data_IF_291320582956
#
_entry.id   IF_291320582956
#
_cell.length_a   1.000
_cell.length_b   1.000
_cell.length_c   1.000
_cell.angle_alpha   90.00
_cell.angle_beta   90.00
_cell.angle_gamma   90.00
#
_symmetry.space_group_name_H-M   'P 1'
#
loop_
_entity.id
_entity.type
_entity.pdbx_description
1 polymer ?
#
# COMPACT_ATOMS: atom_id res chain seq x y z
N UNK A 1 9.30 -5.33 4.25
CA UNK A 1 10.70 -4.21 4.31
C UNK A 1 10.97 -4.27 5.92
N UNK A 2 11.80 -3.57 6.42
CA UNK A 2 12.28 -3.51 7.62
C UNK A 2 11.74 -2.02 8.25
N UNK A 3 11.06 -1.35 7.90
CA UNK A 3 10.34 -0.70 7.72
C UNK A 3 8.62 -0.47 7.96
N UNK A 4 8.01 -0.77 9.37
CA UNK A 4 6.60 -1.04 9.58
C UNK A 4 5.60 -0.24 8.95
N UNK A 5 6.08 0.76 8.18
CA UNK A 5 5.30 1.79 8.16
C UNK A 5 5.95 1.73 6.45
N UNK A 6 6.62 1.50 5.74
CA UNK A 6 6.22 1.02 4.19
C UNK A 6 5.75 -0.22 4.16
N UNK A 7 5.75 -1.19 4.76
CA UNK A 7 4.77 -2.83 4.59
C UNK A 7 3.52 -2.16 4.70
N UNK A 8 2.95 -1.31 5.87
CA UNK A 8 1.27 -0.96 5.18
C UNK A 8 0.95 0.03 4.24
N UNK A 9 2.17 0.74 3.81
CA UNK A 9 1.92 1.41 2.23
C UNK A 9 2.10 0.31 1.26
N UNK A 10 2.66 -1.37 1.27
CA UNK A 10 3.18 -1.77 0.18
C UNK A 10 1.82 -2.56 0.40
N UNK A 11 0.78 -2.63 1.30
CA UNK A 11 -0.08 -3.06 1.27
C UNK A 11 -1.68 -2.58 1.20
N UNK A 12 -1.47 -1.23 1.32
CA UNK A 12 -2.38 0.14 0.66
C UNK A 12 -2.35 0.09 -1.17
N UNK A 13 -0.85 -0.21 -1.11
CA UNK A 13 -0.24 0.13 -2.89
C UNK A 13 -0.83 -1.08 -3.24
N UNK A 14 -1.19 -2.38 -2.71
CA UNK A 14 -1.77 -3.53 -3.66
C UNK A 14 -3.31 -3.16 -3.73
N UNK A 15 -4.15 -2.78 -2.44
CA UNK A 15 -4.87 -2.79 -2.61
C UNK A 15 -5.57 -1.68 -3.73
N UNK A 16 -4.87 -0.42 -3.54
CA UNK A 16 -5.12 0.44 -5.15
C UNK A 16 -4.83 0.05 -6.05
N UNK A 17 -4.37 -1.14 -6.49
CA UNK A 17 -3.63 -1.73 -8.03
C UNK A 17 -4.97 -2.50 -7.71
N UNK A 18 -5.84 -3.60 -7.34
CA UNK A 18 -6.86 -3.99 -7.27
C UNK A 18 -7.61 -3.37 -7.53
N UNK A 19 -7.65 -2.36 -7.27
CA UNK A 19 -9.02 -1.27 -7.05
C UNK A 19 -8.75 -1.02 -9.20
N UNK A 20 -7.68 -0.08 -8.96
CA UNK A 20 -7.27 0.04 -10.36
C UNK A 20 -7.74 -1.12 -11.56
N UNK A 21 -7.37 -2.06 -11.40
CA UNK A 21 -7.90 -3.21 -12.03
C UNK A 21 -9.26 -4.00 -12.25
N UNK A 22 -10.19 -3.58 -11.51
CA UNK A 22 -11.80 -3.61 -11.26
C UNK A 22 -12.17 -2.72 -12.19
N UNK A 23 -11.74 -1.38 -12.41
CA UNK A 23 -12.35 -0.39 -12.66
C UNK A 23 -11.51 0.00 -13.94
N UNK A 24 -10.66 -0.86 -14.74
CA UNK A 24 -10.13 -0.85 -15.79
C UNK A 24 -10.23 -0.06 -17.19
N UNK A 25 -11.72 -0.65 -17.42
CA UNK A 25 -12.96 -0.37 -18.30
C UNK A 25 -13.05 0.88 -18.23
N UNK A 26 -13.23 1.70 -17.08
CA UNK A 26 -14.36 3.12 -16.75
C UNK A 26 -12.73 4.00 -16.67
N UNK A 27 -11.51 3.33 -16.59
CA UNK A 27 -10.23 4.65 -16.53
C UNK A 27 -9.77 4.83 -18.18
N UNK A 28 -10.04 3.43 -18.60
CA UNK A 28 -9.52 3.56 -20.58
C UNK A 28 -10.42 4.44 -20.74
N UNK A 29 -11.34 4.17 -20.57
CA UNK A 29 -12.90 4.97 -21.49
C UNK A 29 -13.36 6.50 -21.07
N UNK A 30 -12.03 7.01 -21.13
CA UNK A 30 -12.16 8.70 -20.97
C UNK A 30 -12.85 9.18 -21.67
N UNK A 31 -13.67 9.98 -21.10
CA UNK A 31 -14.76 11.44 -21.59
C UNK A 31 -14.20 12.29 -22.46
N UNK A 32 -14.79 12.89 -22.94
CA UNK A 32 -14.57 14.20 -23.71
C UNK A 32 -14.46 15.14 -22.94
N UNK A 33 -13.53 16.42 -23.37
CA UNK A 33 -13.60 17.33 -22.86
C UNK A 33 -12.75 17.42 -21.56
N UNK A 34 -12.31 16.24 -20.64
CA UNK A 34 -11.04 16.49 -19.87
C UNK A 34 -9.48 15.69 -20.16
N UNK A 35 -8.60 15.53 -19.10
CA UNK A 35 -7.72 15.38 -19.87
C UNK A 35 -7.06 13.99 -19.14
N UNK A 36 -6.71 13.01 -19.79
CA UNK A 36 -6.49 12.17 -19.27
C UNK A 36 -5.70 11.46 -17.89
N UNK A 37 -5.05 12.65 -17.68
CA UNK A 37 -4.45 13.08 -16.36
C UNK A 37 -5.42 13.37 -15.07
N UNK A 38 -6.06 14.11 -15.59
CA UNK A 38 -7.57 14.21 -14.61
C UNK A 38 -8.35 13.60 -14.04
N UNK A 39 -8.79 12.49 -15.36
CA UNK A 39 -9.40 11.38 -15.38
C UNK A 39 -8.99 10.61 -14.82
N UNK A 40 -7.38 10.08 -14.74
CA UNK A 40 -6.86 9.11 -13.76
C UNK A 40 -6.71 9.50 -12.38
N UNK A 41 -5.98 10.86 -11.75
CA UNK A 41 -5.73 11.39 -10.76
C UNK A 41 -7.35 11.37 -10.11
N UNK A 42 -8.51 11.53 -10.55
CA UNK A 42 -9.56 11.25 -9.80
C UNK A 42 -9.91 9.86 -9.22
N UNK A 43 -9.52 8.90 -10.01
CA UNK A 43 -9.77 7.50 -9.75
C UNK A 43 -8.81 7.31 -8.53
N UNK A 44 -7.37 7.70 -8.49
CA UNK A 44 -6.34 7.44 -7.80
C UNK A 44 -6.38 8.24 -6.35
N UNK A 45 -7.15 9.16 -6.72
CA UNK A 45 -8.06 9.81 -5.21
C UNK A 45 -9.00 9.15 -4.74
N UNK A 46 -9.81 8.75 -5.65
CA UNK A 46 -11.21 7.75 -4.96
C UNK A 46 -10.64 6.54 -4.01
N UNK A 47 -9.91 6.07 -4.90
CA UNK A 47 -9.21 4.75 -4.36
C UNK A 47 -7.79 5.07 -3.18
N UNK A 48 -7.50 6.50 -3.19
CA UNK A 48 -6.57 6.34 -1.31
C UNK A 48 -7.73 7.14 -0.42
N UNK A 49 -8.80 7.52 -0.57
CA UNK A 49 -9.68 7.85 0.76
C UNK A 49 -10.40 6.83 1.16
N UNK A 50 -10.53 5.86 -0.26
CA UNK A 50 -11.79 4.80 0.44
C UNK A 50 -11.03 3.65 1.06
N UNK A 51 -9.98 3.16 0.42
CA UNK A 51 -9.20 2.48 0.82
C UNK A 51 -7.61 2.29 2.09
N UNK A 52 -7.71 3.57 2.24
CA UNK A 52 -6.48 4.11 2.76
C UNK A 52 -6.99 3.89 4.78
N UNK A 53 -8.10 3.96 4.81
CA UNK A 53 -8.94 4.12 6.18
C UNK A 53 -8.79 2.27 6.38
N UNK A 54 -9.45 1.47 5.58
CA UNK A 54 -9.82 -0.08 5.60
C UNK A 54 -8.61 -0.72 5.15
N UNK A 55 -6.99 -0.68 5.07
CA UNK A 55 -5.76 -1.25 4.95
C UNK A 55 -5.23 -0.72 6.18
N UNK A 56 -5.23 0.96 6.27
CA UNK A 56 -4.26 1.32 7.70
C UNK A 56 -4.59 0.97 8.68
N UNK A 57 -5.35 -0.39 9.42
CA UNK A 57 -5.86 -0.85 10.34
C UNK A 57 -4.86 -1.02 11.35
N UNK A 58 -5.42 -0.47 12.94
CA UNK A 58 -4.38 -0.78 13.76
C UNK A 58 -3.92 -1.95 13.95
N UNK A 59 -4.62 -3.28 13.52
CA UNK A 59 -4.50 -4.34 13.44
C UNK A 59 -3.04 -4.53 12.43
N UNK A 60 -2.91 -4.12 11.33
CA UNK A 60 -2.53 -4.22 10.20
C UNK A 60 -1.04 -3.37 10.38
N UNK A 61 -1.29 -2.18 11.29
CA UNK A 61 -0.03 -1.42 11.92
C UNK A 61 0.42 -1.86 12.75
N UNK A 62 0.26 -2.76 13.70
CA UNK A 62 0.60 -3.73 14.89
C UNK A 62 1.11 -5.08 14.43
N UNK A 63 0.59 -5.99 13.56
CA UNK A 63 1.34 -6.84 12.70
C UNK A 63 2.56 -6.04 11.73
N UNK A 64 2.32 -5.21 11.21
CA UNK A 64 3.62 -4.98 10.33
C UNK A 64 4.73 -3.87 11.29
N UNK A 65 5.03 -3.60 12.82
CA UNK A 65 5.18 -3.62 13.93
C UNK A 65 6.45 -4.62 14.31
N UNK A 66 5.53 -5.64 14.48
CA UNK A 66 6.14 -6.77 15.41
C UNK A 66 7.10 -7.62 14.24
N UNK A 67 6.63 -8.01 13.00
CA UNK A 67 7.16 -8.36 12.21
C UNK A 67 8.53 -7.28 11.72
N UNK A 68 8.77 -6.18 12.20
CA UNK A 68 9.96 -5.31 11.73
C UNK A 68 10.93 -5.22 13.31
N UNK A 69 9.53 -5.56 14.16
CA UNK A 69 10.36 -5.90 15.45
C UNK A 69 11.88 -7.12 16.05
N UNK A 70 11.08 -8.05 15.23
CA UNK A 70 11.83 -9.36 15.67
C UNK A 70 13.02 -9.17 14.89
N UNK A 71 13.63 -8.26 13.74
CA UNK A 71 15.16 -7.97 13.17
C UNK A 71 15.54 -6.67 13.68
N UNK A 72 15.01 -5.74 14.54
CA UNK A 72 15.53 -4.85 15.76
C UNK A 72 16.11 -5.91 16.60
N UNK A 73 15.38 -6.62 17.47
CA UNK A 73 16.00 -7.27 18.49
C UNK A 73 17.27 -8.23 17.75
N UNK A 74 17.42 -8.85 16.91
CA UNK A 74 18.50 -9.89 16.20
C UNK A 74 19.71 -8.59 16.01
N UNK A 75 19.38 -7.58 15.57
CA UNK A 75 20.69 -6.59 15.40
C UNK A 75 20.97 -5.98 16.43
N UNK A 76 20.10 -5.86 17.34
CA UNK A 76 20.46 -5.83 18.91
C UNK A 76 21.18 -6.75 19.46
N UNK A 77 21.13 -7.70 19.27
CA UNK A 77 21.85 -9.23 19.50
C UNK A 77 22.95 -9.38 18.83
N UNK A 78 23.15 -8.80 18.13
CA UNK A 78 24.25 -9.05 16.92
C UNK A 78 24.31 -10.06 16.23
N UNK A 79 23.35 -10.97 16.32
CA UNK A 79 22.88 -11.79 15.73
C UNK A 79 22.93 -11.96 14.15
N UNK A 80 22.95 -12.99 12.92
CA UNK A 80 22.66 -12.94 11.68
C UNK A 80 21.51 -12.69 11.56
N UNK A 81 21.75 -11.22 10.55
CA UNK A 81 19.90 -11.11 9.93
C UNK A 81 19.54 -12.19 8.48
N UNK A 82 18.79 -13.35 8.75
CA UNK A 82 18.44 -13.90 7.23
C UNK A 82 17.01 -12.94 7.24
N UNK A 83 17.22 -12.31 5.83
CA UNK A 83 15.81 -11.83 5.36
C UNK A 83 15.37 -12.13 4.10
N UNK A 84 14.89 -13.41 4.47
CA UNK A 84 13.74 -14.06 3.36
C UNK A 84 13.40 -13.13 2.40
N UNK A 85 13.83 -12.48 1.48
CA UNK A 85 12.92 -12.19 0.35
C UNK A 85 12.14 -12.49 -0.27
#
# INVERSE_FOLDING_TARGET
MLNPIENVFSAFKSAVKDFMTERRAEIIAFPPGITMKAHHQRFLLEAAETLFPRVATAQLCASCYRHTLRFHVKVSALEGMHVCC
#
